data_IF_207801604065
#
_entry.id   IF_207801604065
#
_cell.length_a   1.000
_cell.length_b   1.000
_cell.length_c   1.000
_cell.angle_alpha   90.00
_cell.angle_beta   90.00
_cell.angle_gamma   90.00
#
_symmetry.space_group_name_H-M   'P 1'
#
loop_
_entity.id
_entity.type
_entity.pdbx_description
1 polymer ?
#
# COMPACT_ATOMS: atom_id res chain seq x y z
N UNK A 1 -12.05 -20.67 8.61
CA UNK A 1 -11.62 -19.35 7.45
C UNK A 1 -11.48 -18.43 8.40
N UNK A 2 -11.61 -18.16 9.83
CA UNK A 2 -11.34 -17.44 10.23
C UNK A 2 -9.70 -17.04 10.83
N UNK A 3 -9.07 -17.92 11.43
CA UNK A 3 -8.37 -18.07 11.27
C UNK A 3 -6.87 -18.06 10.53
N UNK A 4 -7.27 -18.15 9.10
CA UNK A 4 -6.34 -18.08 7.65
C UNK A 4 -5.64 -16.85 6.92
N UNK A 5 -6.84 -16.28 7.18
CA UNK A 5 -6.49 -14.83 6.81
C UNK A 5 -6.29 -13.69 7.67
N UNK A 6 -6.01 -13.91 9.63
CA UNK A 6 -6.40 -12.50 9.97
C UNK A 6 -5.02 -12.16 10.36
N UNK A 7 -3.67 -13.20 10.54
CA UNK A 7 -2.39 -12.40 9.90
C UNK A 7 -2.10 -11.83 8.98
N UNK A 8 -1.93 -12.45 7.43
CA UNK A 8 -2.27 -11.39 6.42
C UNK A 8 -2.81 -10.26 6.56
N UNK A 9 -4.10 -10.06 6.91
CA UNK A 9 -5.10 -9.24 7.32
C UNK A 9 -4.64 -7.97 8.03
N UNK A 10 -3.92 -8.34 8.60
CA UNK A 10 -3.38 -7.10 9.77
C UNK A 10 -2.09 -7.22 9.15
N UNK A 11 -1.52 -7.64 8.43
CA UNK A 11 -0.27 -7.27 8.11
C UNK A 11 -0.97 -6.00 6.81
N UNK A 12 -1.37 -6.42 5.58
CA UNK A 12 -1.93 -5.55 4.90
C UNK A 12 -3.05 -4.65 5.38
N UNK A 13 -3.36 -4.05 6.83
CA UNK A 13 -4.19 -3.13 7.10
C UNK A 13 -2.51 -2.12 7.52
N UNK A 14 -2.13 -3.18 8.66
CA UNK A 14 -0.92 -2.19 8.77
C UNK A 14 -0.29 -1.42 7.80
N UNK A 15 -0.13 -2.01 6.57
CA UNK A 15 0.87 -1.42 5.26
C UNK A 15 -0.32 -0.32 4.60
N UNK A 16 -1.38 -0.61 4.75
CA UNK A 16 -2.54 0.07 4.34
C UNK A 16 -2.60 1.81 5.28
N UNK A 17 -2.53 1.78 6.60
CA UNK A 17 -2.45 2.68 7.65
C UNK A 17 -1.30 3.26 6.88
N UNK A 18 -0.13 2.85 6.71
CA UNK A 18 1.24 3.38 6.22
C UNK A 18 1.08 4.63 5.56
N UNK A 19 0.37 3.54 3.98
CA UNK A 19 0.59 4.23 2.78
C UNK A 19 -0.53 5.47 2.84
N UNK A 20 -1.73 5.06 3.44
CA UNK A 20 -2.84 6.35 3.79
C UNK A 20 -1.87 7.88 4.25
N UNK A 21 -0.80 7.34 5.40
CA UNK A 21 -0.55 8.35 5.92
C UNK A 21 0.59 9.08 4.75
N UNK A 22 1.08 8.02 3.90
CA UNK A 22 1.98 8.73 3.23
C UNK A 22 1.44 9.37 1.89
N UNK A 23 0.19 9.18 1.46
CA UNK A 23 -0.34 9.76 0.49
C UNK A 23 -1.29 10.77 1.26
N UNK A 24 -1.96 11.31 2.46
CA UNK A 24 -2.07 12.14 2.97
C UNK A 24 -1.27 13.14 2.72
N UNK A 25 0.08 12.87 3.14
CA UNK A 25 1.29 13.72 3.76
C UNK A 25 1.73 14.68 2.38
N UNK A 26 1.13 13.65 1.07
CA UNK A 26 1.95 14.12 -0.15
C UNK A 26 1.06 14.98 -0.80
N UNK A 27 -0.56 14.84 -0.53
CA UNK A 27 -1.57 15.99 -0.87
C UNK A 27 -2.01 17.16 0.50
N UNK A 28 -1.44 16.75 1.50
CA UNK A 28 -1.09 18.00 2.01
C UNK A 28 0.10 19.01 1.91
N UNK A 29 0.83 18.36 1.82
CA UNK A 29 2.04 19.28 1.36
C UNK A 29 1.55 20.15 -0.80
N UNK A 30 1.23 18.95 -0.95
CA UNK A 30 0.28 19.85 -2.24
C UNK A 30 -0.44 21.03 -2.69
N UNK A 31 -1.06 21.03 -1.29
CA UNK A 31 -2.55 21.66 -1.16
C UNK A 31 -1.55 23.04 -0.26
N UNK A 32 -0.51 22.63 0.30
CA UNK A 32 -0.06 24.16 1.24
C UNK A 32 1.19 24.79 0.82
N UNK A 33 1.61 23.92 -0.44
CA UNK A 33 2.54 24.43 -1.44
C UNK A 33 2.30 25.98 -1.67
N UNK A 34 1.41 26.47 -1.73
CA UNK A 34 1.23 27.99 -2.21
C UNK A 34 1.04 29.06 -0.64
N UNK A 35 0.90 27.79 0.80
CA UNK A 35 0.94 29.23 1.66
C UNK A 35 2.10 29.52 2.04
N UNK A 36 2.18 30.76 2.51
CA UNK A 36 2.85 31.99 2.72
C UNK A 36 3.91 30.76 3.71
N UNK A 37 3.82 30.38 3.89
CA UNK A 37 5.02 29.75 5.37
C UNK A 37 6.05 28.83 4.36
N UNK A 38 4.92 28.05 3.15
CA UNK A 38 6.03 27.09 2.47
C UNK A 38 6.81 28.01 1.73
N UNK A 39 6.34 29.32 0.77
CA UNK A 39 6.79 30.19 -0.24
C UNK A 39 7.59 30.93 0.75
N UNK A 40 7.84 31.32 1.92
CA UNK A 40 9.15 31.25 2.25
C UNK A 40 10.20 30.83 2.72
N UNK A 41 10.10 29.40 2.69
CA UNK A 41 10.88 28.72 2.80
C UNK A 41 11.37 28.28 1.52
N UNK A 42 10.60 28.51 0.62
CA UNK A 42 11.25 28.50 -0.94
C UNK A 42 11.78 29.37 -1.63
N UNK A 43 11.53 30.68 -0.97
CA UNK A 43 12.04 31.96 -1.17
C UNK A 43 13.68 32.20 -0.64
N UNK A 44 13.93 31.20 0.74
CA UNK A 44 15.04 31.05 0.95
C UNK A 44 16.03 30.35 0.44
N UNK A 45 14.97 29.22 -0.18
CA UNK A 45 16.43 28.55 -1.49
C UNK A 45 16.42 28.28 -2.68
N UNK A 46 15.39 29.63 -3.21
CA UNK A 46 15.75 30.09 -4.35
C UNK A 46 15.35 31.22 -4.95
N UNK A 47 16.10 31.43 -5.76
CA UNK A 47 15.67 33.36 -6.25
C UNK A 47 14.17 33.03 -7.00
N UNK A 48 14.09 32.56 -7.59
CA UNK A 48 12.01 32.28 -8.15
C UNK A 48 11.54 31.52 -7.07
N UNK A 49 10.82 31.74 -6.18
CA UNK A 49 9.52 31.03 -5.39
C UNK A 49 8.71 30.23 -6.55
N UNK A 50 8.44 31.68 -7.39
CA UNK A 50 7.08 30.64 -8.17
C UNK A 50 7.91 29.50 -8.84
N UNK A 51 8.67 29.44 -10.05
CA UNK A 51 9.38 28.58 -10.61
C UNK A 51 9.72 26.90 -9.82
N UNK A 52 10.02 27.56 -8.41
CA UNK A 52 10.25 26.67 -7.03
C UNK A 52 8.77 25.95 -6.82
N UNK A 53 7.78 26.69 -6.92
CA UNK A 53 6.63 26.05 -6.44
C UNK A 53 6.53 25.26 -7.21
N UNK A 54 6.20 25.70 -8.55
CA UNK A 54 5.57 24.43 -9.72
C UNK A 54 6.59 23.61 -9.79
N UNK A 55 7.95 23.58 -9.85
CA UNK A 55 8.40 22.43 -9.57
C UNK A 55 8.24 21.37 -8.56
N UNK A 56 7.85 21.70 -7.23
CA UNK A 56 7.72 21.00 -6.51
C UNK A 56 6.56 20.50 -6.44
N UNK A 57 5.30 21.43 -6.85
CA UNK A 57 4.24 20.52 -7.12
C UNK A 57 4.11 19.41 -8.44
N UNK A 58 4.89 19.78 -9.69
CA UNK A 58 5.26 18.60 -11.03
C UNK A 58 5.81 17.49 -10.07
N UNK A 59 6.80 17.10 -9.16
CA UNK A 59 7.74 16.46 -8.20
C UNK A 59 6.44 15.53 -7.41
N UNK A 60 5.37 16.83 -6.91
CA UNK A 60 4.45 15.83 -5.60
C UNK A 60 3.60 14.60 -6.22
N UNK A 61 3.00 15.34 -7.68
CA UNK A 61 1.55 14.81 -8.77
C UNK A 61 1.99 13.51 -8.96
N UNK A 62 3.00 12.83 -9.42
CA UNK A 62 3.13 11.78 -9.99
C UNK A 62 3.72 10.40 -8.79
N UNK A 63 4.85 11.50 -7.78
CA UNK A 63 4.93 10.92 -6.60
C UNK A 63 3.74 10.17 -6.08
N UNK A 64 2.67 10.87 -5.73
CA UNK A 64 1.29 10.69 -5.67
C UNK A 64 0.33 9.61 -6.09
N UNK A 65 0.69 9.46 -7.16
CA UNK A 65 -0.01 8.53 -8.21
C UNK A 65 0.98 7.18 -8.02
N UNK A 66 2.39 7.14 -7.74
CA UNK A 66 3.16 6.20 -7.73
C UNK A 66 2.54 5.44 -6.11
N UNK A 67 1.90 6.19 -5.44
CA UNK A 67 1.23 5.75 -4.41
C UNK A 67 0.22 5.27 -3.85
N UNK A 68 -0.74 6.20 -5.10
CA UNK A 68 -2.64 5.64 -5.26
C UNK A 68 -2.68 4.60 -5.58
N UNK A 69 -1.89 3.77 -6.37
CA UNK A 69 -2.28 2.46 -7.62
C UNK A 69 -1.66 1.68 -6.47
N UNK A 70 -0.41 1.42 -5.65
CA UNK A 70 -0.77 0.38 -4.65
C UNK A 70 -1.67 0.77 -3.53
N UNK A 71 -2.02 1.38 -2.87
CA UNK A 71 -2.81 2.10 -1.93
C UNK A 71 -4.24 1.07 -2.13
N UNK A 72 -4.62 1.38 -3.75
CA UNK A 72 -5.92 0.88 -4.20
C UNK A 72 -6.08 -0.69 -4.17
N UNK A 73 -4.71 -1.38 -4.40
CA UNK A 73 -4.31 -2.73 -4.68
C UNK A 73 -4.44 -3.46 -3.77
N UNK A 74 -3.84 -3.04 -2.44
CA UNK A 74 -3.57 -3.40 -1.01
C UNK A 74 -5.53 -3.38 -0.72
N UNK A 75 -5.67 -2.33 -0.39
CA UNK A 75 -7.32 -1.92 -0.30
C UNK A 75 -8.29 -3.34 -0.89
N UNK A 76 -8.48 -3.14 -2.53
CA UNK A 76 -8.53 -4.48 -2.70
C UNK A 76 -8.40 -5.76 -2.48
N UNK A 77 -7.50 -6.11 -2.32
CA UNK A 77 -6.48 -7.30 -1.46
C UNK A 77 -7.04 -7.25 -0.21
N UNK A 78 -7.29 -6.81 0.51
CA UNK A 78 -8.39 -6.90 1.87
C UNK A 78 -9.46 -7.19 1.68
N UNK A 79 -10.35 -5.92 1.40
CA UNK A 79 -11.81 -6.46 0.80
C UNK A 79 -12.04 -7.91 0.28
N UNK A 80 -11.23 -8.38 -0.82
CA UNK A 80 -11.49 -9.59 -1.46
C UNK A 80 -11.24 -10.54 -0.88
N UNK A 81 -10.28 -10.49 0.21
CA UNK A 81 -9.31 -11.92 0.72
C UNK A 81 -10.36 -13.22 1.59
N UNK A 82 -11.32 -13.08 1.33
CA UNK A 82 -12.96 -13.99 1.84
C UNK A 82 -13.19 -14.53 1.27
N UNK A 83 -13.28 -13.82 -0.17
CA UNK A 83 -14.29 -14.33 -1.17
C UNK A 83 -13.11 -15.08 -2.71
N UNK A 84 -12.43 -14.00 -2.78
CA UNK A 84 -11.21 -14.54 -3.85
C UNK A 84 -9.84 -14.46 -3.79
N UNK A 85 -9.13 -15.41 -2.42
CA UNK A 85 -7.88 -15.36 -1.56
C UNK A 85 -6.83 -15.79 -2.64
N UNK A 86 -6.43 -16.25 -3.82
CA UNK A 86 -5.72 -16.51 -4.36
C UNK A 86 -5.27 -14.62 -5.25
N UNK A 87 -6.57 -14.19 -5.55
CA UNK A 87 -6.17 -12.56 -6.14
C UNK A 87 -5.97 -11.90 -5.45
N UNK A 88 -6.76 -11.87 -4.09
CA UNK A 88 -5.77 -10.99 -3.07
C UNK A 88 -4.69 -11.15 -2.83
N UNK A 89 -4.02 -12.18 -2.51
CA UNK A 89 -2.55 -12.64 -2.15
C UNK A 89 -1.83 -12.10 -3.33
N UNK A 90 -1.62 -12.08 -4.54
CA UNK A 90 -1.85 -11.25 -5.93
C UNK A 90 -1.61 -10.02 -5.78
N UNK A 91 -3.07 -9.49 -5.42
CA UNK A 91 -3.04 -8.20 -5.44
C UNK A 91 -1.92 -7.47 -4.47
N UNK A 92 -1.62 -8.24 -2.90
CA UNK A 92 -0.92 -7.63 -1.99
C UNK A 92 0.48 -7.68 -2.68
N UNK A 93 1.26 -8.98 -3.18
CA UNK A 93 2.43 -9.15 -4.03
C UNK A 93 2.86 -7.86 -4.83
N UNK A 94 1.65 -7.77 -5.69
CA UNK A 94 2.41 -6.65 -6.73
C UNK A 94 2.15 -5.15 -5.68
N UNK A 95 0.79 -4.86 -4.81
CA UNK A 95 1.55 -3.90 -4.16
C UNK A 95 2.61 -3.48 -3.68
N UNK A 96 3.31 -4.18 -2.76
CA UNK A 96 4.47 -4.77 -2.39
C UNK A 96 5.30 -4.62 -3.33
N UNK A 97 5.51 -4.95 -4.69
CA UNK A 97 6.88 -4.87 -5.71
C UNK A 97 6.61 -3.65 -6.13
N UNK A 98 5.58 -2.57 -6.59
CA UNK A 98 5.07 -1.37 -6.60
C UNK A 98 6.17 -0.63 -5.51
N UNK A 99 6.10 -1.05 -4.73
CA UNK A 99 6.46 -0.18 -3.51
C UNK A 99 7.88 -0.46 -2.75
N UNK A 100 8.95 -1.06 -3.99
CA UNK A 100 10.29 -1.88 -3.30
C UNK A 100 11.08 -0.57 -2.92
N UNK A 101 11.01 0.81 -3.52
CA UNK A 101 11.61 1.59 -3.02
C UNK A 101 11.07 2.46 -1.64
N UNK A 102 10.58 1.66 -0.68
CA UNK A 102 10.21 2.28 0.74
C UNK A 102 10.88 0.45 0.89
N UNK A 103 11.20 -0.06 1.71
CA UNK A 103 12.37 -1.32 2.33
C UNK A 103 11.13 -2.25 3.26
N UNK A 104 10.26 -1.09 3.82
CA UNK A 104 9.36 -2.07 4.81
C UNK A 104 8.19 -2.58 4.40
N UNK A 105 7.41 -1.57 3.45
CA UNK A 105 6.25 -1.65 3.21
C UNK A 105 6.03 -3.18 2.17
N UNK A 106 7.02 -3.71 1.49
CA UNK A 106 7.32 -4.86 0.21
C UNK A 106 7.32 -5.78 1.19
N UNK A 107 7.84 -5.88 2.04
CA UNK A 107 8.47 -6.79 2.71
C UNK A 107 6.94 -7.35 4.06
N UNK A 108 6.32 -6.36 4.21
CA UNK A 108 4.86 -6.67 5.01
C UNK A 108 3.82 -7.23 4.23
N UNK A 109 4.23 -6.83 2.62
CA UNK A 109 2.40 -7.24 1.51
C UNK A 109 3.14 -8.13 1.09
N UNK A 110 4.42 -8.67 0.51
CA UNK A 110 5.09 -9.82 0.38
C UNK A 110 4.76 -10.99 1.09
N UNK A 111 5.31 -10.48 2.40
CA UNK A 111 5.13 -11.95 3.72
C UNK A 111 3.59 -12.24 3.88
N UNK A 112 2.66 -11.30 4.11
CA UNK A 112 1.30 -11.49 3.70
C UNK A 112 0.29 -12.36 2.93
N UNK A 113 0.95 -11.85 1.45
CA UNK A 113 0.45 -12.51 0.52
C UNK A 113 0.93 -14.06 0.44
N UNK A 114 2.24 -14.26 0.62
CA UNK A 114 2.98 -15.57 0.64
C UNK A 114 2.11 -16.38 1.29
N UNK A 115 2.25 -16.01 2.70
CA UNK A 115 1.51 -16.60 3.81
C UNK A 115 -0.22 -16.89 3.48
N UNK A 116 -0.57 -15.62 3.16
CA UNK A 116 -2.33 -16.25 2.36
C UNK A 116 -1.92 -17.75 1.04
N UNK A 117 -1.23 -17.44 0.59
CA UNK A 117 -0.60 -18.68 -0.58
C UNK A 117 -0.60 -19.73 -0.15
N UNK A 118 -0.03 -19.73 0.99
CA UNK A 118 0.58 -21.03 1.88
C UNK A 118 -0.56 -21.87 2.66
N UNK A 119 -0.91 -20.96 3.58
CA UNK A 119 -1.98 -21.54 3.80
C UNK A 119 -3.63 -21.71 3.24
N UNK A 120 -3.62 -20.99 2.50
CA UNK A 120 -4.72 -21.63 1.31
C UNK A 120 -4.74 -23.03 0.39
N UNK A 121 -3.26 -23.18 0.04
CA UNK A 121 -2.93 -24.44 -0.59
C UNK A 121 -2.90 -25.49 0.68
N UNK A 122 -2.34 -25.24 1.69
CA UNK A 122 -2.89 -26.16 2.62
C UNK A 122 -4.11 -26.17 3.17
N UNK A 123 -5.22 -25.66 3.36
CA UNK A 123 -6.51 -25.93 2.91
C UNK A 123 -7.13 -27.03 2.53
N UNK A 124 -6.73 -26.41 1.26
CA UNK A 124 -7.66 -27.17 0.39
C UNK A 124 -6.76 -28.20 0.34
N UNK A 125 -5.42 -29.22 0.66
CA UNK A 125 -5.21 -30.23 0.37
C UNK A 125 -5.33 -30.91 1.52
N UNK A 126 -5.49 -29.94 2.97
CA UNK A 126 -5.18 -31.39 4.17
C UNK A 126 -6.80 -31.44 4.76
N UNK A 127 -7.11 -29.76 4.58
CA UNK A 127 -8.69 -29.93 5.56
C UNK A 127 -9.88 -29.73 4.24
N UNK A 128 -10.18 -29.39 3.27
CA UNK A 128 -11.65 -29.23 2.34
C UNK A 128 -11.95 -30.81 2.07
N UNK A 129 -11.10 -31.94 1.99
CA UNK A 129 -10.78 -33.20 1.30
C UNK A 129 -11.12 -34.59 1.90
N UNK A 130 -10.94 -34.20 3.86
CA UNK A 130 -11.38 -35.08 4.40
C UNK A 130 -12.73 -35.14 4.65
N UNK A 131 -13.02 -36.59 4.03
CA UNK A 131 -14.09 -37.06 4.20
C UNK A 131 -14.32 -37.52 5.75
N UNK A 132 -16.00 -37.81 6.02
CA UNK A 132 -16.09 -37.75 7.32
C UNK A 132 -15.73 -39.18 8.02
N UNK A 133 -15.14 -39.74 7.07
CA UNK A 133 -15.12 -41.48 7.37
C UNK A 133 -13.32 -41.58 7.81
N UNK A 134 -12.95 -41.46 8.93
CA UNK A 134 -11.88 -41.81 9.79
C UNK A 134 -12.27 -41.70 10.88
#
# INVERSE_FOLDING_TARGET
MKNLTRLPKILAILAWIVLSLLLFSVTAAYLVAEQPIVQDFLRNKSTDAIAATIAFKEVLLPFGVIILIPWLLNLLGILYMKRYVMASAVMLILSGLMMLYTIILPILLITAGTILITRHRYFIKHEKYQTPYQ
#
